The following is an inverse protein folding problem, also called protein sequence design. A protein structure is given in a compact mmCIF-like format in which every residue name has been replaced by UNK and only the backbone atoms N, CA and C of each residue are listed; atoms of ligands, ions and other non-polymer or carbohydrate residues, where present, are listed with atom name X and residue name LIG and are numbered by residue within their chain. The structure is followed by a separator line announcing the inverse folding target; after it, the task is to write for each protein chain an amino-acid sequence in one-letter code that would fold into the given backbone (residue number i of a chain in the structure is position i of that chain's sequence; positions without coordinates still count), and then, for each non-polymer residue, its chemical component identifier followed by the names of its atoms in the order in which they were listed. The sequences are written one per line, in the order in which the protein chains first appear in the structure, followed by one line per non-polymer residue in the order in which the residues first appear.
data_IF_556725458500
#
_entry.id   IF_556725458500
#
_cell.length_a   1.000
_cell.length_b   1.000
_cell.length_c   1.000
_cell.angle_alpha   90.00
_cell.angle_beta   90.00
_cell.angle_gamma   90.00
#
_symmetry.space_group_name_H-M   'P 1'
#
loop_
_entity.id
_entity.type
_entity.pdbx_description
1 polymer ?
#
# COMPACT_ATOMS: atom_id res chain seq x y z
N UNK A 1 -16.60 -22.38 -5.24
CA UNK A 1 -17.62 -22.32 -4.02
C UNK A 1 -16.88 -22.43 -2.73
N UNK A 2 -16.10 -23.20 -2.55
CA UNK A 2 -14.71 -23.56 -1.08
C UNK A 2 -14.95 -21.78 -0.67
N UNK A 3 -14.01 -20.76 -1.53
CA UNK A 3 -13.60 -20.30 -1.19
C UNK A 3 -14.32 -19.00 -0.61
N UNK A 4 -15.75 -18.71 -1.07
CA UNK A 4 -16.63 -17.67 -0.94
C UNK A 4 -17.49 -18.08 0.56
N UNK A 5 -17.47 -19.91 0.39
CA UNK A 5 -18.18 -20.32 1.60
C UNK A 5 -17.11 -20.02 2.95
N UNK A 6 -15.68 -20.15 2.80
CA UNK A 6 -14.59 -19.81 3.69
C UNK A 6 -14.73 -18.33 4.05
N UNK A 7 -14.84 -17.45 3.34
CA UNK A 7 -15.22 -15.95 3.61
C UNK A 7 -16.49 -15.54 3.93
N UNK A 8 -17.61 -16.14 3.93
CA UNK A 8 -18.80 -15.97 4.66
C UNK A 8 -18.52 -16.65 6.32
N UNK A 9 -18.04 -17.53 6.00
CA UNK A 9 -18.22 -18.35 7.33
C UNK A 9 -16.98 -17.14 8.54
N UNK A 10 -15.59 -16.57 7.97
CA UNK A 10 -14.93 -15.47 8.51
C UNK A 10 -16.05 -14.34 9.30
N UNK A 11 -16.70 -14.01 7.99
CA UNK A 11 -17.21 -12.48 8.42
C UNK A 11 -18.45 -13.12 9.44
N UNK A 12 -19.23 -14.12 9.26
CA UNK A 12 -19.84 -14.67 9.94
C UNK A 12 -19.79 -15.29 11.55
N UNK A 13 -18.59 -15.68 11.85
CA UNK A 13 -17.63 -15.76 13.15
C UNK A 13 -17.47 -14.60 13.36
N UNK A 14 -16.65 -13.61 12.49
CA UNK A 14 -16.18 -12.13 13.46
C UNK A 14 -17.06 -11.59 13.71
N UNK A 15 -18.83 -11.17 13.07
CA UNK A 15 -20.41 -10.84 13.61
C UNK A 15 -20.36 -11.32 15.16
N UNK A 16 -20.50 -12.45 14.85
CA UNK A 16 -20.52 -13.27 16.04
C UNK A 16 -20.19 -13.16 17.36
N UNK A 17 -18.74 -13.09 17.06
CA UNK A 17 -18.13 -12.88 17.86
C UNK A 17 -18.28 -11.28 18.96
N UNK A 18 -18.27 -10.10 18.04
CA UNK A 18 -18.40 -8.70 18.27
C UNK A 18 -19.92 -8.49 18.66
N UNK A 19 -21.14 -9.47 18.39
CA UNK A 19 -21.98 -9.13 19.16
C UNK A 19 -22.06 -10.12 20.53
N UNK A 20 -21.57 -11.05 20.24
CA UNK A 20 -21.65 -11.93 21.91
C UNK A 20 -20.90 -11.82 23.04
N UNK A 21 -19.11 -12.03 22.18
CA UNK A 21 -18.49 -11.67 23.10
C UNK A 21 -18.28 -10.21 23.73
N UNK A 22 -18.01 -8.97 22.70
CA UNK A 22 -17.87 -7.73 22.55
C UNK A 22 -18.91 -7.13 23.58
N UNK A 23 -19.92 -7.53 22.91
CA UNK A 23 -21.24 -7.18 23.25
C UNK A 23 -21.51 -5.92 22.60
N UNK A 24 -20.79 -5.36 21.02
CA UNK A 24 -20.74 -4.22 20.68
C UNK A 24 -21.31 -3.86 19.52
N UNK A 25 -21.51 -3.25 18.82
CA UNK A 25 -21.82 -3.47 17.32
C UNK A 25 -20.28 -3.21 16.30
N UNK A 26 -20.37 -3.74 15.11
CA UNK A 26 -19.62 -3.47 13.93
C UNK A 26 -18.79 -1.90 14.07
N UNK A 27 -19.59 -0.89 13.90
CA UNK A 27 -19.64 0.37 13.50
C UNK A 27 -19.04 0.89 15.13
N UNK A 28 -19.76 0.58 16.09
CA UNK A 28 -19.02 1.14 17.62
C UNK A 28 -17.56 0.73 17.47
N UNK A 29 -17.21 -1.02 17.56
CA UNK A 29 -15.65 -1.41 17.76
C UNK A 29 -14.87 -1.33 16.73
N UNK A 30 -15.57 -0.44 15.47
CA UNK A 30 -14.30 -0.18 14.01
C UNK A 30 -14.07 1.65 14.74
N UNK A 31 -15.00 2.39 14.91
CA UNK A 31 -14.62 3.83 15.80
C UNK A 31 -13.99 3.90 17.08
N UNK A 32 -14.13 2.99 17.91
CA UNK A 32 -13.51 2.87 19.35
C UNK A 32 -12.03 2.47 18.21
N UNK A 33 -11.72 1.47 17.72
CA UNK A 33 -10.38 1.13 17.57
C UNK A 33 -9.75 2.22 16.44
N UNK A 34 -10.41 2.64 15.78
CA UNK A 34 -9.88 3.56 14.78
C UNK A 34 -9.19 4.98 16.12
N UNK A 35 -10.32 5.43 16.83
CA UNK A 35 -9.90 6.64 18.04
C UNK A 35 -8.62 5.51 18.52
N UNK A 36 -9.10 4.55 19.24
CA UNK A 36 -7.42 4.12 20.30
C UNK A 36 -6.27 4.22 19.21
N UNK A 37 -6.08 3.91 18.58
CA UNK A 37 -4.88 4.21 17.06
C UNK A 37 -4.17 5.69 17.40
N UNK A 38 -5.46 6.09 17.04
CA UNK A 38 -5.38 7.76 16.97
C UNK A 38 -4.40 8.63 17.82
N UNK A 39 -5.41 8.31 18.96
CA UNK A 39 -4.86 9.00 20.50
C UNK A 39 -3.19 8.50 20.85
N UNK A 40 -3.16 7.15 20.70
CA UNK A 40 -1.87 6.56 20.69
C UNK A 40 -1.24 7.15 19.44
N UNK A 41 -1.57 6.91 18.86
CA UNK A 41 -0.57 7.66 17.70
C UNK A 41 -0.57 9.16 17.91
N UNK A 42 -1.00 9.81 18.20
CA UNK A 42 -0.99 11.21 18.44
C UNK A 42 0.03 11.69 19.94
N UNK A 43 -0.10 10.50 20.87
CA UNK A 43 0.38 10.52 22.49
C UNK A 43 2.06 10.51 22.11
N UNK A 44 2.69 9.52 21.38
CA UNK A 44 3.68 9.38 20.68
C UNK A 44 4.60 10.45 19.90
N UNK A 45 3.42 11.21 18.90
CA UNK A 45 4.03 12.08 18.51
C UNK A 45 3.70 13.18 18.81
N UNK A 46 3.31 13.72 20.05
CA UNK A 46 3.61 14.82 20.93
C UNK A 46 4.67 14.22 21.69
N UNK A 47 4.66 12.97 22.44
CA UNK A 47 6.03 12.84 22.83
C UNK A 47 7.35 13.27 22.33
N UNK A 48 7.13 12.89 20.99
CA UNK A 48 8.47 12.90 19.56
C UNK A 48 8.78 14.62 20.07
N UNK A 49 7.68 15.20 19.81
CA UNK A 49 7.71 16.48 19.39
C UNK A 49 8.53 17.62 20.56
N UNK A 50 7.53 17.21 21.65
CA UNK A 50 8.38 17.75 23.28
C UNK A 50 10.02 17.21 23.64
N UNK A 51 10.39 15.89 22.72
CA UNK A 51 11.83 15.78 23.03
C UNK A 51 12.21 16.96 22.00
N UNK A 52 12.03 16.84 21.06
CA UNK A 52 12.44 18.05 20.03
C UNK A 52 12.38 19.42 20.35
N UNK A 53 11.50 19.80 21.15
CA UNK A 53 11.48 21.27 21.66
C UNK A 53 12.45 21.54 22.58
N UNK A 54 12.72 20.15 23.77
CA UNK A 54 14.07 20.05 24.70
C UNK A 54 14.93 20.38 24.20
N UNK A 55 15.52 19.96 22.53
CA UNK A 55 16.66 19.86 22.09
C UNK A 55 16.53 21.25 21.42
N UNK A 56 15.85 22.03 21.26
CA UNK A 56 16.08 23.33 20.95
C UNK A 56 15.68 23.62 19.32
N UNK A 57 14.81 22.50 19.18
CA UNK A 57 14.72 22.78 17.58
C UNK A 57 13.67 24.10 17.18
N UNK A 58 14.08 24.25 15.64
CA UNK A 58 13.18 25.64 15.45
C UNK A 58 11.72 25.36 14.94
N UNK A 59 11.13 26.63 15.62
CA UNK A 59 9.78 26.59 15.37
C UNK A 59 9.03 26.45 14.09
N UNK A 60 10.04 26.44 12.98
CA UNK A 60 9.16 26.02 11.52
C UNK A 60 9.47 24.53 11.59
N UNK A 61 10.32 23.80 11.88
CA UNK A 61 10.28 22.21 11.87
C UNK A 61 9.03 22.20 12.71
N UNK A 62 9.00 22.78 14.36
CA UNK A 62 7.69 22.20 14.77
C UNK A 62 6.57 22.37 14.54
N UNK A 63 6.46 23.17 13.42
CA UNK A 63 5.06 23.59 12.59
C UNK A 63 5.05 22.42 12.33
N UNK A 64 5.82 22.28 10.84
CA UNK A 64 5.74 20.77 9.78
C UNK A 64 5.24 19.39 10.96
N UNK A 65 5.63 19.41 12.05
CA UNK A 65 5.67 18.28 13.08
C UNK A 65 3.79 18.75 13.19
N UNK A 66 3.40 19.69 13.29
CA UNK A 66 2.16 19.93 14.15
C UNK A 66 1.36 20.19 12.90
N UNK A 67 1.51 20.06 11.59
CA UNK A 67 1.05 19.91 10.43
C UNK A 67 0.43 18.29 10.20
N UNK A 68 1.34 17.81 10.50
CA UNK A 68 1.49 16.18 10.32
C UNK A 68 0.50 15.32 11.13
N UNK A 69 0.90 16.32 12.87
CA UNK A 69 -0.23 15.39 13.68
C UNK A 69 -1.86 16.05 13.52
N UNK A 70 -2.01 16.72 13.15
CA UNK A 70 -3.47 17.07 12.32
C UNK A 70 -3.98 16.62 11.14
N UNK A 71 -3.03 15.77 10.73
CA UNK A 71 -3.25 15.17 9.35
C UNK A 71 -3.66 13.37 10.09
N UNK A 72 -3.54 13.34 11.23
CA UNK A 72 -3.78 12.30 12.45
C UNK A 72 -5.54 12.44 12.92
N UNK A 73 -6.32 12.20 11.77
CA UNK A 73 -7.51 12.03 12.32
C UNK A 73 -8.47 10.72 11.49
N UNK A 74 -9.44 10.50 11.95
CA UNK A 74 -10.22 9.59 11.82
C UNK A 74 -10.75 9.52 10.08
N UNK A 75 -11.10 10.94 9.61
CA UNK A 75 -11.42 10.78 8.32
C UNK A 75 -10.27 10.10 7.28
N UNK A 76 -8.99 10.93 7.68
CA UNK A 76 -7.94 10.93 7.10
C UNK A 76 -7.54 8.87 7.32
N UNK A 77 -7.89 8.23 8.47
CA UNK A 77 -7.57 7.05 8.28
C UNK A 77 -8.56 6.14 7.54
N UNK A 78 -9.55 6.63 7.61
CA UNK A 78 -10.95 5.48 6.81
C UNK A 78 -10.82 6.18 5.09
N UNK A 79 -9.75 6.94 4.77
CA UNK A 79 -9.22 7.45 3.30
C UNK A 79 -8.16 6.31 2.93
N UNK A 80 -7.44 5.76 4.25
CA UNK A 80 -6.36 4.76 4.35
C UNK A 80 -6.88 2.76 4.10
N UNK A 81 -7.59 3.50 4.60
CA UNK A 81 -8.52 1.77 5.09
C UNK A 81 -8.70 0.88 3.71
N UNK A 82 -9.39 1.43 1.99
CA UNK A 82 -9.44 0.86 1.08
C UNK A 82 -8.08 0.46 0.43
N UNK A 83 -6.87 0.90 0.84
CA UNK A 83 -5.30 1.24 0.65
C UNK A 83 -4.86 -0.20 1.37
N UNK A 84 -5.18 -0.23 2.43
CA UNK A 84 -4.54 -1.26 3.66
C UNK A 84 -5.13 -2.23 3.67
N UNK A 85 -6.40 -2.79 3.61
CA UNK A 85 -6.94 -3.92 3.18
C UNK A 85 -5.95 -4.28 1.58
N UNK A 86 -5.74 -3.50 0.45
CA UNK A 86 -5.56 -3.68 -0.87
C UNK A 86 -3.72 -4.52 -0.22
N UNK A 87 -2.78 -3.79 0.83
CA UNK A 87 -1.45 -3.89 1.02
C UNK A 87 -1.51 -5.13 1.46
N UNK A 88 -2.52 -5.44 2.87
CA UNK A 88 -2.57 -6.58 3.75
C UNK A 88 -2.67 -7.67 2.87
N UNK A 89 -4.06 -7.48 1.74
CA UNK A 89 -4.30 -8.90 0.72
C UNK A 89 -3.28 -8.84 -0.43
N UNK A 90 -2.11 -8.11 -0.59
CA UNK A 90 -0.97 -8.13 -1.29
C UNK A 90 0.23 -9.02 -0.70
N UNK A 91 0.63 -8.97 0.35
CA UNK A 91 1.66 -9.57 1.60
C UNK A 91 1.14 -10.36 1.62
N UNK A 92 -0.26 -10.82 2.13
CA UNK A 92 -0.51 -12.28 2.69
C UNK A 92 -0.24 -13.31 1.38
N UNK A 93 -1.04 -12.84 0.34
CA UNK A 93 -0.66 -13.45 -0.98
C UNK A 93 0.79 -13.77 -1.67
N UNK A 94 1.11 -12.75 -1.17
CA UNK A 94 2.75 -13.12 -1.90
C UNK A 94 3.51 -13.71 -0.77
N UNK A 95 3.00 -13.26 0.84
CA UNK A 95 3.94 -14.74 1.81
C UNK A 95 3.73 -16.10 1.71
N UNK A 96 1.86 -16.06 1.52
CA UNK A 96 1.15 -17.54 1.15
C UNK A 96 1.85 -18.02 0.36
N UNK A 97 1.74 -17.53 -1.12
CA UNK A 97 2.59 -18.22 -1.83
C UNK A 97 3.95 -18.80 -1.85
N UNK A 98 5.18 -17.81 -1.04
CA UNK A 98 6.51 -18.17 -1.07
C UNK A 98 6.41 -19.49 0.01
N UNK A 99 5.29 -19.16 0.69
CA UNK A 99 5.77 -20.56 1.96
C UNK A 99 5.03 -22.05 1.15
N UNK A 100 4.14 -21.69 0.58
CA UNK A 100 3.86 -23.19 0.01
C UNK A 100 4.70 -23.58 -1.29
N UNK A 101 5.14 -22.64 -2.28
CA UNK A 101 6.21 -22.94 -3.04
C UNK A 101 7.14 -24.23 -2.09
N UNK A 102 8.05 -23.05 -0.68
CA UNK A 102 9.02 -23.99 -0.16
C UNK A 102 8.46 -25.12 0.75
N UNK A 103 7.19 -25.34 0.96
CA UNK A 103 6.56 -26.65 1.45
C UNK A 103 6.58 -27.74 0.60
N UNK A 104 5.53 -27.52 -0.53
CA UNK A 104 5.77 -28.23 -2.01
C UNK A 104 7.72 -28.76 -2.39
N UNK A 105 8.37 -27.61 -2.14
CA UNK A 105 9.62 -27.73 -2.46
C UNK A 105 10.17 -29.14 -1.77
N UNK A 106 9.97 -28.86 -0.12
CA UNK A 106 10.21 -29.81 0.75
C UNK A 106 10.16 -30.96 0.48
N UNK A 107 8.81 -31.27 0.13
CA UNK A 107 7.75 -32.34 -0.57
C UNK A 107 8.16 -33.15 -1.52
N UNK A 108 8.98 -32.88 -2.44
CA UNK A 108 9.71 -32.80 -3.62
C UNK A 108 8.87 -32.89 -4.43
N UNK A 109 7.70 -32.25 -4.53
CA UNK A 109 6.74 -31.91 -5.90
C UNK A 109 7.42 -31.01 -6.92
N UNK A 110 7.54 -31.41 -7.51
CA UNK A 110 8.17 -30.55 -8.68
C UNK A 110 7.29 -29.06 -9.06
N UNK A 111 7.93 -28.07 -8.82
CA UNK A 111 7.12 -26.85 -8.58
C UNK A 111 7.74 -25.45 -9.48
N UNK A 112 7.25 -24.70 -10.09
CA UNK A 112 7.42 -23.65 -10.91
C UNK A 112 8.64 -22.80 -10.10
N UNK A 113 9.41 -22.17 -10.03
CA UNK A 113 10.32 -21.05 -9.40
C UNK A 113 9.36 -19.96 -9.40
N UNK A 114 9.41 -19.16 -7.88
CA UNK A 114 8.84 -18.33 -7.70
C UNK A 114 9.38 -16.93 -8.41
N UNK A 115 8.41 -16.52 -9.32
CA UNK A 115 8.64 -15.43 -10.04
C UNK A 115 9.18 -14.27 -9.19
N UNK A 116 10.39 -13.95 -9.43
CA UNK A 116 11.08 -12.95 -8.70
C UNK A 116 10.77 -11.62 -8.96
N UNK A 117 10.44 -10.50 -7.95
CA UNK A 117 9.28 -9.64 -7.40
C UNK A 117 9.74 -8.42 -7.82
N UNK A 118 11.72 -8.08 -8.58
CA UNK A 118 11.83 -7.18 -9.91
C UNK A 118 11.13 -7.76 -11.21
N UNK A 119 10.69 -8.98 -11.47
CA UNK A 119 9.36 -8.85 -12.85
C UNK A 119 8.10 -8.83 -12.20
N UNK A 120 7.81 -8.31 -11.12
CA UNK A 120 6.64 -7.53 -11.00
C UNK A 120 6.35 -6.05 -11.88
N UNK A 121 5.02 -5.99 -12.44
CA UNK A 121 4.60 -4.84 -13.30
C UNK A 121 3.45 -4.70 -13.08
N UNK A 122 2.85 -3.25 -13.41
CA UNK A 122 1.42 -3.34 -14.17
C UNK A 122 1.25 -3.07 -15.40
N UNK A 123 0.30 -3.87 -16.13
CA UNK A 123 0.02 -3.37 -17.33
C UNK A 123 -0.35 -2.25 -17.52
N UNK A 124 -0.47 -1.38 -18.64
CA UNK A 124 -0.71 0.07 -19.09
C UNK A 124 -2.08 0.19 -19.07
N UNK A 125 -2.93 -1.33 -19.23
CA UNK A 125 -4.01 -1.00 -19.59
C UNK A 125 -5.07 -0.76 -17.74
N UNK A 126 -4.53 -1.32 -17.16
CA UNK A 126 -4.69 -1.33 -15.49
C UNK A 126 -4.25 0.01 -14.72
N UNK A 127 -2.77 0.41 -15.67
CA UNK A 127 -2.58 2.26 -15.27
C UNK A 127 -3.88 2.41 -15.42
N UNK A 128 -4.07 2.83 -16.69
CA UNK A 128 -5.26 3.85 -17.35
C UNK A 128 -6.58 3.44 -17.13
N UNK A 129 -6.80 2.57 -16.70
CA UNK A 129 -7.99 2.69 -15.87
C UNK A 129 -8.28 2.78 -14.70
N UNK A 130 -7.17 2.65 -13.47
CA UNK A 130 -7.36 3.52 -12.28
C UNK A 130 -7.10 4.90 -12.50
N UNK A 131 -6.41 5.37 -13.55
CA UNK A 131 -6.30 6.43 -13.96
C UNK A 131 -7.59 7.55 -14.15
N UNK A 132 -8.03 6.42 -14.95
CA UNK A 132 -9.70 6.74 -15.36
C UNK A 132 -10.47 7.13 -14.82
N UNK A 133 -10.71 6.04 -13.90
CA UNK A 133 -11.74 5.52 -12.48
C UNK A 133 -11.33 6.92 -11.61
N UNK A 134 -10.16 7.46 -11.19
CA UNK A 134 -9.56 8.27 -10.74
C UNK A 134 -10.57 9.63 -10.87
N UNK A 135 -9.87 10.18 -12.61
CA UNK A 135 -10.45 11.21 -13.36
C UNK A 135 -11.93 11.52 -13.25
N UNK A 136 -12.89 10.26 -13.46
CA UNK A 136 -14.21 10.28 -13.37
C UNK A 136 -14.76 10.92 -11.64
N UNK A 137 -14.03 10.25 -10.42
CA UNK A 137 -14.11 10.52 -8.95
C UNK A 137 -14.00 11.99 -8.72
N UNK A 138 -12.60 12.66 -9.26
CA UNK A 138 -12.45 13.57 -9.43
C UNK A 138 -13.15 15.02 -10.30
N UNK A 139 -14.24 14.61 -11.24
CA UNK A 139 -15.24 15.08 -12.25
C UNK A 139 -16.51 15.31 -11.24
N UNK A 140 -16.62 13.99 -10.65
CA UNK A 140 -18.41 13.96 -9.83
C UNK A 140 -18.26 15.03 -8.80
N UNK A 141 -16.50 15.01 -7.58
CA UNK A 141 -16.50 15.31 -6.52
C UNK A 141 -16.30 16.93 -7.18
N UNK A 142 -16.15 17.72 -8.10
CA UNK A 142 -16.54 19.35 -8.44
C UNK A 142 -18.02 19.21 -9.03
N UNK A 143 -18.91 18.12 -8.89
CA UNK A 143 -19.65 18.45 -9.24
C UNK A 143 -20.78 18.28 -8.11
N UNK A 144 -19.83 17.76 -6.47
CA UNK A 144 -20.63 18.19 -5.60
C UNK A 144 -21.42 16.60 -5.13
N UNK A 145 -21.40 15.81 -5.64
CA UNK A 145 -21.99 14.46 -5.71
C UNK A 145 -21.62 13.78 -4.48
N UNK A 146 -22.49 13.41 -3.77
CA UNK A 146 -22.32 12.49 -2.52
C UNK A 146 -21.18 11.64 -2.51
N UNK A 147 -20.27 11.49 -1.25
CA UNK A 147 -19.28 10.41 -1.21
C UNK A 147 -18.22 10.55 -2.19
N UNK A 148 -18.21 11.32 -3.41
CA UNK A 148 -17.55 11.18 -4.47
C UNK A 148 -16.08 11.83 -4.26
N UNK A 149 -15.91 12.98 -3.50
CA UNK A 149 -14.49 13.07 -2.89
C UNK A 149 -13.97 12.17 -2.05
N UNK A 150 -14.96 11.18 -1.25
CA UNK A 150 -14.04 10.42 -0.42
C UNK A 150 -13.62 9.69 -1.63
N UNK A 151 -14.53 8.85 -2.69
CA UNK A 151 -13.94 7.55 -3.51
C UNK A 151 -12.68 8.55 -4.48
N UNK A 152 -12.21 9.48 -5.12
CA UNK A 152 -11.41 9.81 -5.49
C UNK A 152 -10.09 10.29 -4.55
N UNK A 153 -10.00 10.43 -3.55
CA UNK A 153 -8.96 10.32 -2.43
C UNK A 153 -8.81 9.38 -1.95
N UNK A 154 -9.48 7.78 -1.71
CA UNK A 154 -9.07 6.74 -1.91
C UNK A 154 -8.44 6.26 -2.69
N UNK A 155 -8.63 6.58 -3.77
CA UNK A 155 -8.70 5.94 -5.00
C UNK A 155 -6.81 6.23 -5.33
N UNK A 156 -6.84 7.86 -5.10
CA UNK A 156 -5.16 8.30 -5.46
C UNK A 156 -4.45 7.21 -4.26
N UNK A 157 -4.26 7.08 -2.89
CA UNK A 157 -3.95 6.13 -2.22
C UNK A 157 -3.38 4.65 -2.74
N UNK A 158 -4.36 3.98 -3.54
CA UNK A 158 -4.63 3.28 -4.11
C UNK A 158 -3.29 3.21 -5.62
N UNK A 159 -3.73 4.31 -5.93
CA UNK A 159 -2.78 4.45 -7.59
C UNK A 159 -1.04 4.50 -7.07
N UNK A 160 -0.80 5.43 -5.76
CA UNK A 160 0.61 5.49 -5.29
C UNK A 160 0.85 3.87 -4.93
N UNK A 161 0.12 2.98 -4.26
CA UNK A 161 0.85 2.04 -3.57
C UNK A 161 0.67 1.55 -4.66
N UNK A 162 0.45 1.43 -5.80
CA UNK A 162 0.56 0.34 -6.76
C UNK A 162 2.04 1.17 -7.63
N UNK A 163 1.62 2.39 -7.91
CA UNK A 163 2.77 2.97 -8.00
C UNK A 163 4.19 2.37 -7.54
N UNK A 164 3.95 2.52 -6.27
CA UNK A 164 5.39 2.54 -6.10
C UNK A 164 5.48 1.15 -5.52
N UNK A 165 5.06 0.18 -5.53
CA UNK A 165 5.01 -1.28 -5.97
C UNK A 165 5.87 -1.32 -7.06
N UNK A 166 5.40 -1.15 -8.42
CA UNK A 166 6.16 -1.23 -9.70
C UNK A 166 7.13 -0.76 -9.49
N UNK A 167 7.43 0.77 -8.77
CA UNK A 167 8.29 1.65 -9.42
C UNK A 167 9.48 1.15 -8.73
N UNK A 168 9.52 0.24 -7.61
CA UNK A 168 10.60 -0.67 -6.53
C UNK A 168 10.95 -1.98 -7.41
N UNK A 169 9.72 -2.71 -7.94
CA UNK A 169 9.83 -3.49 -8.62
C UNK A 169 11.06 -3.03 -9.77
N UNK A 170 10.69 -2.26 -10.30
CA UNK A 170 11.17 -1.54 -11.65
C UNK A 170 13.04 -1.31 -11.23
N UNK A 171 13.51 -0.93 -10.62
CA UNK A 171 14.53 -0.25 -9.82
C UNK A 171 15.23 -1.44 -9.70
N UNK A 172 14.60 -2.68 -9.05
CA UNK A 172 15.07 -3.71 -7.93
C UNK A 172 15.68 -4.44 -9.89
N UNK A 173 14.72 -4.74 -10.51
CA UNK A 173 15.08 -5.21 -11.97
C UNK A 173 16.37 -4.54 -12.77
N UNK A 174 16.47 -3.14 -12.76
CA UNK A 174 17.41 -2.41 -13.21
C UNK A 174 19.00 -2.47 -11.94
N UNK A 175 18.76 -2.51 -11.17
CA UNK A 175 19.93 -2.87 -9.89
C UNK A 175 20.30 -3.88 -10.52
N UNK A 176 19.30 -4.99 -10.70
CA UNK A 176 20.36 -6.50 -11.01
C UNK A 176 20.22 -6.65 -12.39
N UNK A 177 19.68 -6.24 -13.35
CA UNK A 177 20.16 -6.59 -14.54
C UNK A 177 21.24 -5.69 -15.22
N UNK A 178 21.15 -4.78 -15.16
CA UNK A 178 22.05 -3.55 -15.64
C UNK A 178 22.99 -3.52 -14.56
N UNK A 179 23.44 -2.91 -13.53
CA UNK A 179 24.51 -2.79 -12.46
C UNK A 179 24.81 -3.65 -12.16
N UNK A 180 24.49 -4.93 -12.21
CA UNK A 180 25.07 -6.65 -11.46
C UNK A 180 24.94 -6.67 -10.18
N UNK A 181 24.20 -5.69 -9.15
CA UNK A 181 24.01 -6.07 -8.05
C UNK A 181 23.26 -7.37 -7.22
N UNK A 182 24.22 -7.43 -5.96
CA UNK A 182 23.84 -8.72 -5.97
C UNK A 182 21.99 -8.79 -5.28
N UNK A 183 21.86 -10.10 -5.09
CA UNK A 183 20.16 -9.49 -4.31
C UNK A 183 20.16 -9.10 -2.93
N UNK A 184 21.19 -9.29 -2.08
CA UNK A 184 21.30 -8.76 -0.61
C UNK A 184 21.68 -7.33 -1.19
N UNK A 185 22.42 -6.80 -1.90
CA UNK A 185 22.39 -4.97 -1.78
C UNK A 185 21.53 -4.45 -2.34
N UNK A 186 20.75 -5.19 -3.32
CA UNK A 186 19.41 -4.38 -4.12
C UNK A 186 18.79 -4.25 -2.91
N UNK A 187 18.23 -5.32 -2.17
CA UNK A 187 17.45 -5.26 -1.04
C UNK A 187 17.99 -4.20 -0.20
N UNK A 188 19.10 -4.14 0.42
CA UNK A 188 19.71 -3.18 1.31
C UNK A 188 19.31 -1.95 0.71
N UNK A 189 19.82 -1.78 -0.31
CA UNK A 189 19.57 -0.23 -1.06
C UNK A 189 18.52 0.35 -1.05
N UNK A 190 16.93 -0.55 -1.30
CA UNK A 190 15.41 -0.05 -1.32
C UNK A 190 15.66 -0.34 -0.06
N UNK A 191 15.89 -0.28 1.06
CA UNK A 191 15.27 -0.24 2.30
C UNK A 191 15.91 1.14 2.71
N UNK A 192 17.27 1.08 2.73
CA UNK A 192 17.80 2.45 2.92
C UNK A 192 17.28 3.49 2.42
N UNK A 193 16.66 3.68 0.59
CA UNK A 193 16.25 4.66 -0.01
C UNK A 193 14.93 5.17 0.92
N UNK A 194 13.53 4.37 1.46
CA UNK A 194 12.64 4.47 2.18
C UNK A 194 13.13 4.95 3.37
N UNK A 195 13.95 4.92 4.05
CA UNK A 195 14.20 5.65 5.43
C UNK A 195 14.77 6.98 4.83
N UNK A 196 15.43 7.25 4.23
CA UNK A 196 16.28 8.65 3.44
C UNK A 196 14.73 9.21 2.75
N UNK A 197 13.82 8.92 2.53
CA UNK A 197 12.53 9.64 2.36
C UNK A 197 12.49 9.37 0.91
N UNK A 198 13.01 8.81 0.03
CA UNK A 198 13.04 8.64 -1.69
C UNK A 198 11.73 7.77 -2.23
N UNK A 199 10.83 7.91 -0.78
CA UNK A 199 9.57 6.85 -1.10
C UNK A 199 8.89 7.31 -2.86
N UNK A 200 8.85 8.94 -2.68
CA UNK A 200 8.14 9.47 -4.04
C UNK A 200 9.00 9.43 -5.40
N UNK A 201 10.37 8.99 -5.47
CA UNK A 201 10.71 8.90 -6.06
C UNK A 201 10.41 7.42 -7.01
N UNK A 202 10.18 6.40 -6.37
CA UNK A 202 9.17 4.98 -6.86
C UNK A 202 7.80 5.42 -7.06
N UNK A 203 7.37 6.05 -6.89
CA UNK A 203 5.71 6.44 -7.86
C UNK A 203 5.99 6.99 -8.62
N UNK A 204 6.81 8.38 -8.77
CA UNK A 204 7.48 8.69 -10.31
C UNK A 204 8.11 7.51 -11.23
N UNK A 205 8.99 6.41 -10.91
CA UNK A 205 9.66 5.51 -11.49
C UNK A 205 8.49 4.25 -12.29
N UNK A 206 7.20 4.27 -11.10
CA UNK A 206 6.72 3.21 -11.40
C UNK A 206 5.42 3.72 -12.43
N UNK A 207 4.95 5.30 -12.54
CA UNK A 207 4.43 5.93 -13.60
C UNK A 207 4.84 5.69 -14.83
N UNK A 208 6.29 6.16 -14.49
CA UNK A 208 6.86 6.02 -15.72
C UNK A 208 7.36 4.84 -16.61
N UNK A 209 7.32 4.12 -15.67
CA UNK A 209 7.73 2.14 -16.23
C UNK A 209 6.26 1.86 -16.42
N UNK A 210 5.16 1.91 -15.91
CA UNK A 210 3.55 1.76 -16.73
C UNK A 210 3.73 2.51 -17.69
N UNK A 211 4.36 3.65 -18.05
CA UNK A 211 3.60 4.30 -19.79
C UNK A 211 4.45 3.25 -21.02
N UNK A 212 5.80 3.22 -20.61
CA UNK A 212 7.00 2.91 -21.42
C UNK A 212 7.49 1.80 -21.55
N UNK A 213 7.21 0.79 -20.67
CA UNK A 213 6.92 -0.73 -20.38
C UNK A 213 8.76 -0.81 -20.59
N UNK A 214 9.74 0.12 -19.94
CA UNK A 214 11.16 -0.15 -20.38
C UNK A 214 11.77 -1.14 -19.78
N UNK A 215 11.28 -2.23 -19.46
CA UNK A 215 11.69 -3.78 -18.71
C UNK A 215 11.22 -4.91 -19.62
N UNK A 216 9.83 -4.39 -20.54
CA UNK A 216 9.38 -4.87 -21.16
C UNK A 216 8.94 -6.39 -20.81
N UNK A 217 8.21 -6.21 -19.57
CA UNK A 217 7.43 -7.34 -19.40
C UNK A 217 6.04 -7.51 -20.12
N UNK A 218 5.16 -6.38 -20.07
CA UNK A 218 3.41 -6.21 -20.44
C UNK A 218 3.66 -6.98 -21.83
N UNK A 219 2.81 -8.15 -21.61
CA UNK A 219 2.95 -9.31 -22.98
C UNK A 219 1.15 -7.75 -24.17
N UNK A 220 0.91 -7.14 -23.80
CA UNK A 220 -0.37 -5.87 -23.75
C UNK A 220 0.22 -4.47 -24.05
N UNK A 221 1.65 -4.48 -24.63
CA UNK A 221 2.47 -3.02 -24.35
C UNK A 221 2.02 -2.39 -25.51
N UNK A 222 1.67 -1.36 -25.58
CA UNK A 222 1.52 -0.19 -26.79
C UNK A 222 2.45 -0.29 -27.98
N UNK A 223 3.66 -0.39 -27.40
CA UNK A 223 4.90 -0.32 -28.69
C UNK A 223 5.80 -1.66 -28.72
N UNK A 224 4.97 -2.27 -29.30
CA UNK A 224 5.76 -3.82 -30.16
C UNK A 224 7.41 -3.80 -30.25
N UNK A 225 7.74 -2.83 -30.37
CA UNK A 225 9.26 -2.14 -30.98
C UNK A 225 10.63 -2.62 -30.60
#
# INVERSE_FOLDING_TARGET
MLTLACILTNILSALIMLVFIEKTSLVTFLTDSANTVINTFKASFEEARNYYVNMGVSGKQLEQMDQALNMINIENMLLMLPVSILIYGFMAAYINYIVSIKILKKLRYEVEEVLPFSKFYISNLVGAALIGVTCIGIILSGKNVYGAEYFYKSMIFIIRFIFILNGVAAAAYFMKKKRLLSKRVTTLLIFFSFIVGLGELYFIIGFVEMIFDYRRLDPYRIRKV
#
